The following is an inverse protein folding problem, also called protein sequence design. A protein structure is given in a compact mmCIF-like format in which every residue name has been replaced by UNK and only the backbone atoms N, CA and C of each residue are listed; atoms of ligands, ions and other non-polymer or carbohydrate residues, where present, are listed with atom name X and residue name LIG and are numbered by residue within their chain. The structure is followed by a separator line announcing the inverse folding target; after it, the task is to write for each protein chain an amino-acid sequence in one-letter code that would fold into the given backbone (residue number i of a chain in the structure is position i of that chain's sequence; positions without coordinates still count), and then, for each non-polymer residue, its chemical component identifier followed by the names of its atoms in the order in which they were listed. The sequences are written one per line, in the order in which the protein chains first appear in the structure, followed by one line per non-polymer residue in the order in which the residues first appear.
data_IF_198716134228
#
_entry.id   IF_198716134228
#
_cell.length_a   1.000
_cell.length_b   1.000
_cell.length_c   1.000
_cell.angle_alpha   90.00
_cell.angle_beta   90.00
_cell.angle_gamma   90.00
#
_symmetry.space_group_name_H-M   'P 1'
#
loop_
_entity.id
_entity.type
_entity.pdbx_description
1 polymer ?
#
# COMPACT_ATOMS: atom_id res chain seq x y z
N UNK A 1 -5.91 14.37 39.66
CA UNK A 1 -5.24 14.11 38.32
C UNK A 1 -5.10 12.48 39.03
N UNK A 2 -5.82 11.67 38.54
CA UNK A 2 -5.99 10.07 38.76
C UNK A 2 -5.37 9.39 37.98
N UNK A 3 -4.22 8.81 38.24
CA UNK A 3 -3.03 8.16 36.67
C UNK A 3 -3.97 6.73 36.61
N UNK A 4 -4.60 6.34 35.83
CA UNK A 4 -5.30 5.47 35.59
C UNK A 4 -4.11 4.02 35.53
N UNK A 5 -3.61 3.06 36.09
CA UNK A 5 -3.35 1.83 35.98
C UNK A 5 -3.93 1.00 35.38
N UNK A 6 -3.15 0.58 33.81
CA UNK A 6 -3.20 -0.36 33.59
C UNK A 6 -2.52 -1.80 33.65
N UNK A 7 -3.62 -2.33 33.95
CA UNK A 7 -2.79 -3.79 34.38
C UNK A 7 -3.22 -4.55 32.83
N UNK A 8 -2.29 -5.07 32.15
CA UNK A 8 -1.64 -6.01 31.13
C UNK A 8 -2.11 -7.05 31.83
N UNK A 9 -3.12 -7.94 31.94
CA UNK A 9 -3.18 -9.40 31.99
C UNK A 9 -2.72 -10.14 30.80
N UNK A 10 -2.00 -10.76 30.99
CA UNK A 10 -0.89 -11.72 30.03
C UNK A 10 -1.51 -13.12 30.05
N UNK A 11 -2.87 -13.69 29.05
CA UNK A 11 -3.23 -15.03 29.14
C UNK A 11 -2.44 -15.67 28.95
N UNK A 12 -1.65 -16.85 29.32
CA UNK A 12 -1.06 -18.01 28.96
C UNK A 12 -1.90 -18.81 28.62
N UNK A 13 -2.24 -19.11 27.22
CA UNK A 13 -2.84 -19.97 26.68
C UNK A 13 -1.84 -21.39 26.68
N UNK A 14 -2.19 -22.67 26.75
CA UNK A 14 -1.80 -23.51 27.34
C UNK A 14 -1.79 -24.03 25.58
N UNK A 15 -0.53 -24.47 25.57
CA UNK A 15 0.22 -25.22 23.93
C UNK A 15 -1.06 -26.43 23.66
N UNK A 16 -1.72 -26.81 23.15
CA UNK A 16 -2.94 -27.87 22.55
C UNK A 16 -1.51 -28.65 21.87
N UNK A 17 -1.60 -29.79 22.25
CA UNK A 17 -0.48 -30.67 21.24
C UNK A 17 -1.62 -31.08 20.15
N UNK A 18 -0.76 -30.73 18.85
CA UNK A 18 -0.75 -30.51 17.67
C UNK A 18 -1.00 -31.83 17.65
N UNK A 19 -2.09 -33.58 17.23
CA UNK A 19 -1.73 -34.56 16.93
C UNK A 19 -0.67 -34.87 15.54
N UNK A 20 0.44 -35.50 16.05
CA UNK A 20 1.02 -36.21 14.60
C UNK A 20 0.17 -37.06 13.97
N UNK A 21 -0.12 -36.41 12.77
CA UNK A 21 -0.69 -37.48 12.09
C UNK A 21 0.44 -38.22 10.96
N UNK A 22 0.46 -39.33 10.89
CA UNK A 22 1.93 -40.15 10.17
C UNK A 22 1.09 -40.27 9.09
N UNK A 23 2.96 -40.36 8.67
CA UNK A 23 3.22 -40.59 6.80
C UNK A 23 2.59 -41.20 6.34
N UNK A 24 1.52 -41.32 5.32
CA UNK A 24 0.90 -42.64 4.34
C UNK A 24 1.52 -42.21 2.75
N UNK A 25 2.55 -43.21 2.27
CA UNK A 25 3.48 -43.32 1.16
C UNK A 25 2.60 -43.20 0.02
N UNK A 26 3.97 -42.77 -1.08
CA UNK A 26 3.80 -42.56 -2.22
C UNK A 26 2.66 -43.64 -3.20
N UNK A 27 2.74 -43.52 -4.63
CA UNK A 27 3.28 -43.89 -5.44
C UNK A 27 3.33 -43.00 -6.28
N UNK A 28 4.23 -43.09 -6.76
CA UNK A 28 5.00 -41.87 -8.28
C UNK A 28 4.20 -41.98 -9.90
N UNK A 29 4.21 -41.06 -10.60
CA UNK A 29 4.23 -41.32 -11.79
C UNK A 29 5.59 -40.06 -12.23
N UNK A 30 5.55 -41.08 -13.32
CA UNK A 30 6.79 -40.73 -14.17
C UNK A 30 7.35 -39.75 -14.74
N UNK A 31 8.34 -39.40 -15.31
CA UNK A 31 8.78 -38.37 -15.84
C UNK A 31 8.59 -38.08 -17.79
N UNK A 32 7.98 -37.71 -18.22
CA UNK A 32 8.10 -37.52 -19.41
C UNK A 32 8.86 -36.45 -20.40
N UNK A 33 10.28 -36.74 -20.81
CA UNK A 33 11.51 -35.76 -21.16
C UNK A 33 10.77 -35.62 -22.68
N UNK A 34 10.25 -34.31 -23.62
CA UNK A 34 10.47 -34.38 -24.70
C UNK A 34 11.23 -33.28 -25.08
N UNK A 35 12.21 -33.26 -25.35
CA UNK A 35 13.48 -32.53 -26.42
C UNK A 35 12.76 -32.93 -28.17
N UNK A 36 13.02 -31.31 -28.39
CA UNK A 36 13.15 -31.13 -30.15
C UNK A 36 13.58 -29.65 -30.05
N UNK A 37 14.48 -29.08 -30.65
CA UNK A 37 15.44 -29.48 -31.24
C UNK A 37 15.15 -28.82 -32.70
N UNK A 38 15.89 -27.85 -33.10
CA UNK A 38 16.56 -27.22 -34.79
C UNK A 38 15.84 -25.96 -34.79
N UNK A 39 16.59 -24.78 -35.25
CA UNK A 39 17.54 -24.09 -35.89
C UNK A 39 17.50 -23.62 -37.00
N UNK A 40 18.35 -22.60 -37.46
CA UNK A 40 18.84 -22.18 -38.55
C UNK A 40 17.83 -20.65 -38.57
N UNK A 41 18.19 -19.59 -39.49
CA UNK A 41 19.26 -18.93 -40.47
C UNK A 41 19.28 -17.82 -40.16
N UNK A 42 20.63 -17.49 -40.12
CA UNK A 42 21.50 -16.40 -41.35
C UNK A 42 20.59 -15.36 -42.12
N UNK A 43 21.20 -14.84 -42.04
CA UNK A 43 21.46 -13.85 -43.69
C UNK A 43 21.85 -12.33 -42.88
N UNK A 44 23.07 -11.69 -43.15
CA UNK A 44 23.71 -11.47 -42.92
C UNK A 44 23.46 -10.45 -44.91
N UNK A 45 23.44 -8.85 -45.18
CA UNK A 45 23.94 -8.38 -46.09
C UNK A 45 24.49 -7.08 -45.94
N UNK A 46 25.81 -6.59 -46.20
CA UNK A 46 26.41 -5.90 -46.21
C UNK A 46 26.32 -5.10 -47.54
N UNK A 47 26.57 -3.83 -47.69
CA UNK A 47 26.92 -3.27 -49.26
C UNK A 47 26.19 -1.66 -49.11
N UNK A 48 27.12 -0.58 -48.65
CA UNK A 48 28.80 0.34 -49.63
C UNK A 48 28.08 1.52 -49.52
N UNK A 49 29.02 2.59 -49.07
CA UNK A 49 29.42 3.82 -49.75
C UNK A 49 28.45 4.70 -51.07
N UNK A 50 28.45 5.76 -51.12
CA UNK A 50 28.83 6.69 -51.40
C UNK A 50 29.37 8.10 -50.96
N UNK A 51 30.53 8.31 -50.81
CA UNK A 51 30.83 9.68 -51.05
C UNK A 51 30.24 11.06 -51.71
N UNK A 52 30.10 12.30 -50.89
CA UNK A 52 29.84 13.41 -51.89
C UNK A 52 29.95 15.03 -51.06
N UNK A 53 31.44 14.91 -51.22
CA UNK A 53 31.61 16.11 -50.18
C UNK A 53 31.14 17.67 -50.64
N UNK A 54 30.16 18.31 -50.11
CA UNK A 54 30.84 20.29 -50.40
C UNK A 54 30.95 20.58 -49.24
N UNK A 55 31.81 21.42 -48.74
CA UNK A 55 32.17 22.40 -47.91
C UNK A 55 31.02 23.27 -48.11
N UNK A 56 30.43 24.34 -47.21
CA UNK A 56 30.67 25.78 -47.37
C UNK A 56 30.33 26.27 -45.85
N UNK A 57 31.52 27.17 -45.24
CA UNK A 57 31.75 27.97 -44.28
C UNK A 57 30.41 28.56 -44.23
N UNK A 58 29.72 28.79 -43.07
CA UNK A 58 29.29 29.29 -42.21
C UNK A 58 28.95 29.53 -40.87
N UNK A 59 29.69 30.45 -39.91
CA UNK A 59 29.89 30.93 -38.87
C UNK A 59 27.96 30.54 -37.77
N UNK A 60 28.40 29.73 -36.65
CA UNK A 60 28.48 30.60 -35.60
C UNK A 60 26.63 30.61 -35.04
N UNK A 61 26.15 30.13 -34.27
CA UNK A 61 25.91 30.23 -33.43
C UNK A 61 25.04 29.14 -32.65
N UNK A 62 26.23 28.67 -31.63
CA UNK A 62 25.81 27.59 -30.45
C UNK A 62 24.64 27.62 -30.17
N UNK A 63 23.46 27.33 -29.70
CA UNK A 63 22.62 26.80 -28.57
C UNK A 63 23.49 26.37 -27.68
N UNK A 64 23.57 27.09 -26.57
CA UNK A 64 23.92 26.06 -25.58
C UNK A 64 23.02 25.39 -24.93
N UNK A 65 23.54 23.93 -25.63
CA UNK A 65 22.68 22.85 -25.15
C UNK A 65 22.98 22.82 -23.65
N UNK A 66 22.13 23.67 -22.67
CA UNK A 66 21.42 23.82 -21.65
C UNK A 66 21.74 22.01 -21.20
N UNK A 67 22.32 21.60 -20.79
CA UNK A 67 22.19 19.98 -20.32
C UNK A 67 21.17 20.41 -19.04
N UNK A 68 19.96 20.85 -18.87
CA UNK A 68 19.20 20.85 -18.13
C UNK A 68 19.32 19.02 -17.30
N UNK A 69 20.49 18.88 -16.51
CA UNK A 69 20.60 17.88 -15.54
C UNK A 69 19.36 18.02 -14.57
N UNK A 70 18.59 16.96 -15.36
CA UNK A 70 17.81 16.59 -14.00
C UNK A 70 17.83 16.07 -12.73
N UNK A 71 18.41 17.41 -12.12
CA UNK A 71 18.62 17.14 -10.87
C UNK A 71 17.45 15.77 -10.69
N UNK A 72 17.64 14.27 -10.30
CA UNK A 72 16.33 13.67 -9.86
C UNK A 72 16.38 14.05 -8.38
N UNK A 73 15.63 14.77 -8.13
CA UNK A 73 15.34 15.40 -6.31
C UNK A 73 14.48 14.18 -5.79
N UNK A 74 15.48 13.74 -5.51
CA UNK A 74 14.54 11.84 -4.65
C UNK A 74 13.52 13.33 -3.32
N UNK A 75 12.38 13.52 -4.17
CA UNK A 75 11.43 14.05 -3.59
C UNK A 75 10.86 12.81 -2.27
N UNK A 76 10.44 13.47 -1.25
CA UNK A 76 10.33 13.35 -0.24
C UNK A 76 8.98 14.23 0.20
N UNK A 77 7.91 13.47 0.54
CA UNK A 77 6.60 14.39 0.44
C UNK A 77 6.52 13.61 1.83
N UNK A 78 4.75 14.47 2.54
CA UNK A 78 4.48 14.01 3.73
C UNK A 78 2.64 14.24 3.43
N UNK A 79 2.01 13.08 4.01
CA UNK A 79 0.93 12.91 3.16
C UNK A 79 -0.37 12.67 4.33
N UNK A 80 -1.89 13.86 4.44
CA UNK A 80 -2.72 13.87 4.84
C UNK A 80 -3.81 13.23 4.04
N UNK A 81 -4.46 12.41 4.76
CA UNK A 81 -5.55 11.79 3.83
C UNK A 81 -6.81 12.59 4.78
N UNK A 82 -7.44 13.74 4.09
CA UNK A 82 -8.62 14.94 4.84
C UNK A 82 -9.70 14.03 4.99
N UNK A 83 -10.08 12.57 3.83
CA UNK A 83 -11.16 12.06 4.10
C UNK A 83 -11.12 11.08 5.15
N UNK A 84 -9.88 10.31 5.80
CA UNK A 84 -10.17 9.61 6.77
C UNK A 84 -9.97 10.80 8.47
N UNK A 85 -9.63 11.84 7.92
CA UNK A 85 -9.49 12.65 9.45
C UNK A 85 -11.36 13.08 9.13
N UNK A 86 -12.26 13.73 8.59
CA UNK A 86 -13.21 13.62 8.28
C UNK A 86 -14.35 12.31 9.19
N UNK A 87 -13.54 11.28 9.19
CA UNK A 87 -14.09 9.65 9.71
C UNK A 87 -14.07 9.79 11.13
N UNK A 88 -12.92 10.65 11.98
CA UNK A 88 -12.01 10.91 13.21
C UNK A 88 -11.02 9.79 13.62
N UNK A 89 -10.56 9.27 12.16
CA UNK A 89 -9.45 8.32 12.29
C UNK A 89 -8.54 9.13 11.13
N UNK A 90 -7.57 9.64 12.10
CA UNK A 90 -6.40 10.20 11.54
C UNK A 90 -5.39 9.75 10.58
N UNK A 91 -5.03 10.07 9.44
CA UNK A 91 -4.34 9.32 8.71
C UNK A 91 -2.78 9.95 8.67
N UNK A 92 -2.02 9.90 8.58
CA UNK A 92 -0.76 10.55 7.86
C UNK A 92 0.41 9.58 7.58
N UNK A 93 1.23 9.66 6.24
CA UNK A 93 1.97 9.48 5.55
C UNK A 93 3.14 9.90 5.03
N UNK A 94 4.12 9.01 4.29
CA UNK A 94 5.28 9.88 4.05
C UNK A 94 5.30 9.32 2.05
N UNK A 95 5.64 9.53 1.22
CA UNK A 95 5.99 9.48 0.25
C UNK A 95 7.35 9.56 -0.48
N UNK A 96 7.86 8.79 -0.58
CA UNK A 96 9.57 9.14 -1.41
C UNK A 96 9.32 8.80 -3.23
N UNK A 97 9.81 9.55 -3.82
CA UNK A 97 9.52 9.51 -5.42
C UNK A 97 11.11 8.73 -5.41
N UNK A 98 11.33 7.67 -5.73
CA UNK A 98 12.65 6.86 -6.37
C UNK A 98 12.95 7.53 -7.37
N UNK A 99 12.38 8.03 -8.48
CA UNK A 99 12.39 9.07 -9.87
C UNK A 99 11.12 9.18 -10.02
N UNK A 100 10.48 9.93 -11.36
CA UNK A 100 9.87 10.84 -11.35
C UNK A 100 8.51 9.91 -12.22
N UNK A 101 8.95 8.67 -11.98
CA UNK A 101 7.80 7.30 -12.80
C UNK A 101 7.71 6.09 -11.44
N UNK A 102 8.46 6.29 -10.30
CA UNK A 102 7.87 5.41 -9.57
C UNK A 102 8.06 5.93 -7.64
N UNK A 103 7.45 6.13 -6.71
CA UNK A 103 7.32 6.20 -5.78
C UNK A 103 6.78 5.27 -4.35
N UNK A 104 7.43 5.07 -3.74
CA UNK A 104 6.70 4.45 -2.27
C UNK A 104 5.99 5.41 -1.33
N UNK A 105 4.73 5.10 -0.66
CA UNK A 105 4.27 5.41 0.02
C UNK A 105 3.75 4.34 1.34
N UNK A 106 3.71 5.28 2.31
CA UNK A 106 3.29 4.50 3.69
C UNK A 106 2.58 5.86 4.78
N UNK A 107 1.05 5.06 4.46
CA UNK A 107 0.36 5.74 5.38
C UNK A 107 0.14 5.04 6.27
N UNK A 108 -0.11 5.44 7.59
CA UNK A 108 -0.52 5.07 9.12
C UNK A 108 -1.86 6.12 9.72
N UNK A 109 -2.84 4.83 10.15
CA UNK A 109 -3.98 5.49 11.17
C UNK A 109 -3.54 5.21 11.95
N UNK A 110 -4.69 5.75 12.88
CA UNK A 110 -4.45 5.62 14.27
C UNK A 110 -5.56 6.90 14.79
N UNK A 111 -6.59 6.02 15.67
CA UNK A 111 -8.00 6.41 16.15
C UNK A 111 -8.19 5.34 17.56
N UNK A 112 -8.42 5.63 18.89
CA UNK A 112 -9.28 5.74 19.48
C UNK A 112 -10.35 6.59 20.29
N UNK A 113 -11.67 6.24 20.05
CA UNK A 113 -12.20 6.74 20.69
C UNK A 113 -13.38 6.44 21.63
N UNK A 114 -13.71 6.68 22.87
CA UNK A 114 -14.80 6.39 23.46
C UNK A 114 -15.60 6.91 23.91
N UNK A 115 -17.00 6.32 23.81
CA UNK A 115 -18.57 7.32 24.72
C UNK A 115 -19.11 6.56 25.25
N UNK A 116 -20.43 7.38 25.66
CA UNK A 116 -21.67 6.66 26.80
C UNK A 116 -21.16 5.78 27.66
N UNK A 117 -20.42 6.63 28.61
CA UNK A 117 -19.74 6.11 29.83
C UNK A 117 -18.69 4.52 29.26
N UNK A 118 -18.02 4.98 28.09
CA UNK A 118 -17.31 3.71 27.85
C UNK A 118 -18.05 2.42 27.12
N UNK A 119 -19.38 2.69 27.40
CA UNK A 119 -19.90 1.44 26.34
C UNK A 119 -19.77 1.23 24.87
N UNK A 120 -19.52 2.49 24.41
CA UNK A 120 -19.35 2.66 23.00
C UNK A 120 -17.98 2.87 22.76
N UNK A 121 -17.36 2.20 22.02
CA UNK A 121 -15.91 2.16 21.54
C UNK A 121 -15.84 2.49 19.81
N UNK A 122 -14.76 2.75 19.48
CA UNK A 122 -14.14 2.69 18.33
C UNK A 122 -12.53 3.06 18.02
N UNK A 123 -11.85 2.65 18.28
CA UNK A 123 -10.10 2.16 18.36
C UNK A 123 -10.01 1.14 16.57
N UNK A 124 -9.07 1.85 16.11
CA UNK A 124 -8.06 1.26 14.54
C UNK A 124 -7.25 1.71 14.85
N UNK A 125 -5.97 1.29 14.36
CA UNK A 125 -4.41 1.26 13.82
C UNK A 125 -4.44 0.60 12.54
N UNK A 126 -3.73 1.10 11.54
CA UNK A 126 -3.30 0.68 10.34
C UNK A 126 -2.28 1.18 9.63
N UNK A 127 -1.33 0.25 9.02
CA UNK A 127 -0.23 0.89 7.91
C UNK A 127 -0.85 0.03 6.73
N UNK A 128 -0.28 0.77 5.97
CA UNK A 128 -0.67 0.37 4.28
C UNK A 128 0.68 1.32 3.35
N UNK A 129 1.54 0.30 3.00
CA UNK A 129 2.34 0.59 2.19
C UNK A 129 1.92 0.80 1.13
N UNK A 130 2.32 1.26 0.08
CA UNK A 130 2.28 0.92 -1.18
C UNK A 130 3.19 1.74 -2.72
N UNK A 131 3.56 1.21 -3.20
CA UNK A 131 4.15 0.76 -4.54
C UNK A 131 3.14 1.48 -5.74
N UNK A 132 4.05 3.05 -6.08
CA UNK A 132 3.18 3.71 -6.90
C UNK A 132 4.01 3.70 -8.34
N UNK A 133 3.48 4.00 -9.70
CA UNK A 133 3.51 4.22 -10.84
C UNK A 133 3.52 4.82 -11.63
N UNK A 134 3.97 6.74 -11.17
CA UNK A 134 3.13 7.40 -11.91
C UNK A 134 3.49 7.92 -13.61
N UNK A 135 2.03 7.86 -13.85
CA UNK A 135 2.23 7.63 -15.67
C UNK A 135 1.33 9.42 -16.14
N UNK A 136 1.51 9.15 -17.79
CA UNK A 136 1.28 10.65 -18.10
C UNK A 136 2.52 11.72 -18.17
N UNK A 137 2.51 12.80 -19.01
CA UNK A 137 3.79 13.78 -19.56
C UNK A 137 4.07 14.50 -18.09
N UNK A 138 2.99 14.64 -16.90
CA UNK A 138 3.16 15.51 -16.37
C UNK A 138 3.15 14.94 -15.07
N UNK A 139 3.08 13.44 -15.44
CA UNK A 139 3.03 12.05 -14.21
C UNK A 139 2.03 12.37 -12.82
N UNK A 140 0.93 13.05 -13.37
CA UNK A 140 -0.15 13.40 -12.14
C UNK A 140 -0.87 12.27 -12.29
N UNK A 141 -0.95 11.12 -12.57
CA UNK A 141 -1.93 9.79 -12.66
C UNK A 141 -1.05 8.99 -12.37
N UNK A 142 -1.58 7.93 -11.33
CA UNK A 142 -0.58 6.81 -11.34
C UNK A 142 -1.89 5.70 -10.93
N UNK A 143 -0.95 4.67 -11.03
CA UNK A 143 -1.66 3.31 -11.05
C UNK A 143 -0.46 2.47 -9.50
N UNK A 144 -0.94 1.92 -8.50
CA UNK A 144 -0.34 1.23 -7.54
C UNK A 144 -0.51 0.17 -6.81
N UNK A 145 0.30 -0.94 -5.97
CA UNK A 145 -0.09 -2.18 -5.42
C UNK A 145 0.03 -1.17 -4.02
N UNK A 146 -1.25 -1.63 -3.36
CA UNK A 146 -1.08 -1.43 -2.03
C UNK A 146 -0.88 -2.70 -0.77
N UNK A 147 -0.83 -3.15 -0.03
CA UNK A 147 -0.64 -3.84 1.54
C UNK A 147 -1.30 -3.22 2.60
N UNK A 148 -1.80 -3.96 2.79
CA UNK A 148 -2.53 -2.97 4.14
C UNK A 148 -2.43 -3.85 5.41
N UNK A 149 -2.18 -3.71 6.84
CA UNK A 149 -2.30 -4.64 7.78
C UNK A 149 -2.73 -3.60 9.34
N UNK A 150 -3.29 -4.16 9.97
CA UNK A 150 -4.09 -3.41 11.24
C UNK A 150 -4.64 -4.34 11.91
N UNK A 151 -5.18 -3.67 13.10
CA UNK A 151 -6.23 -3.61 14.55
C UNK A 151 -6.94 -3.14 14.33
N UNK A 152 -8.48 -3.49 14.81
CA UNK A 152 -9.63 -3.28 15.17
C UNK A 152 -10.11 -3.50 16.63
N UNK A 153 -11.01 -2.19 17.38
CA UNK A 153 -11.61 -2.98 18.27
C UNK A 153 -12.82 -2.00 17.99
N UNK A 154 -13.90 -2.08 17.63
CA UNK A 154 -15.63 -1.81 17.67
C UNK A 154 -16.24 -2.34 18.72
N UNK A 155 -17.03 -1.27 19.26
CA UNK A 155 -18.42 -1.43 20.08
C UNK A 155 -19.56 -0.79 19.71
N UNK A 156 -20.15 -0.93 18.38
CA UNK A 156 -21.17 0.49 18.48
C UNK A 156 -23.06 0.07 18.82
N UNK A 157 -23.13 -1.40 19.62
CA UNK A 157 -23.70 -2.01 20.07
C UNK A 157 -23.53 -2.63 21.03
N UNK A 158 -24.64 -3.70 21.73
CA UNK A 158 -24.47 -4.04 22.92
C UNK A 158 -23.16 -5.55 22.40
N UNK A 159 -22.69 -5.75 21.32
CA UNK A 159 -21.75 -6.84 21.12
C UNK A 159 -20.63 -5.96 20.33
N UNK A 160 -19.47 -6.31 20.83
CA UNK A 160 -18.07 -5.69 20.38
C UNK A 160 -17.40 -6.74 19.42
N UNK A 161 -16.51 -6.11 18.56
CA UNK A 161 -15.85 -6.85 18.06
C UNK A 161 -13.96 -6.26 17.81
N UNK A 162 -13.59 -7.23 18.13
CA UNK A 162 -12.03 -6.98 17.87
C UNK A 162 -11.02 -8.06 17.09
N UNK A 163 -10.25 -7.59 16.36
CA UNK A 163 -9.68 -8.33 15.86
C UNK A 163 -8.36 -7.48 14.65
N UNK A 164 -8.13 -8.13 14.08
CA UNK A 164 -6.76 -8.51 13.17
C UNK A 164 -7.16 -8.00 11.78
N UNK A 165 -6.83 -7.17 10.76
CA UNK A 165 -7.24 -6.99 9.70
C UNK A 165 -6.03 -6.65 8.38
N UNK A 166 -5.86 -7.99 7.73
CA UNK A 166 -4.71 -7.82 6.56
C UNK A 166 -5.38 -7.89 5.16
N UNK A 167 -4.54 -7.41 4.58
CA UNK A 167 -5.05 -6.96 2.81
C UNK A 167 -4.29 -6.71 1.63
N UNK A 168 -4.72 -6.40 0.20
CA UNK A 168 -4.08 -5.51 -0.19
C UNK A 168 -4.92 -5.49 -1.60
N UNK A 169 -4.38 -4.94 -2.67
CA UNK A 169 -5.17 -4.30 -3.89
C UNK A 169 -4.10 -3.25 -4.90
N UNK A 170 -5.13 -3.39 -6.05
CA UNK A 170 -4.50 -2.47 -6.84
C UNK A 170 -5.41 -0.90 -6.45
N UNK A 171 -4.35 0.21 -6.64
CA UNK A 171 -4.86 1.63 -6.48
C UNK A 171 -4.56 2.22 -7.51
N UNK A 172 -5.55 3.81 -7.58
CA UNK A 172 -5.36 4.27 -8.59
C UNK A 172 -5.80 5.76 -7.96
N UNK A 173 -5.24 6.93 -8.45
CA UNK A 173 -5.05 8.15 -8.17
C UNK A 173 -4.62 9.39 -9.39
N UNK A 174 -4.90 10.44 -8.90
CA UNK A 174 -4.65 11.47 -9.67
C UNK A 174 -3.96 12.40 -8.54
N UNK A 175 -2.84 13.55 -9.00
CA UNK A 175 -2.37 14.57 -7.93
C UNK A 175 -2.54 15.50 -9.02
N UNK A 176 -3.80 16.47 -8.20
CA UNK A 176 -3.84 18.20 -8.46
C UNK A 176 -2.98 19.12 -8.14
N UNK A 177 -1.72 19.45 -9.21
CA UNK A 177 -1.28 20.72 -8.05
C UNK A 177 -1.44 21.62 -7.67
N UNK A 178 -1.67 21.83 -6.38
CA UNK A 178 -1.76 23.46 -5.88
C UNK A 178 -0.90 24.44 -6.46
N UNK A 179 0.09 24.30 -6.05
CA UNK A 179 1.31 24.81 -6.23
C UNK A 179 2.59 24.35 -6.06
N UNK A 180 3.99 24.99 -6.08
CA UNK A 180 4.96 24.45 -5.74
C UNK A 180 5.32 23.16 -4.91
N UNK A 181 5.16 23.46 -3.58
CA UNK A 181 5.09 22.89 -2.30
C UNK A 181 3.73 22.10 -1.99
N UNK A 182 2.47 22.32 -2.63
CA UNK A 182 1.13 20.97 -2.40
C UNK A 182 0.87 20.79 -3.23
N UNK A 183 0.23 19.65 -3.52
CA UNK A 183 -0.35 18.67 -4.24
C UNK A 183 -2.08 18.43 -3.65
N UNK A 184 -3.09 17.65 -4.33
CA UNK A 184 -4.21 17.17 -3.60
C UNK A 184 -4.20 16.09 -4.29
N UNK A 185 -4.09 14.56 -3.63
CA UNK A 185 -4.30 13.29 -4.49
C UNK A 185 -5.49 12.64 -4.03
N UNK A 186 -6.53 12.66 -5.28
CA UNK A 186 -7.52 11.85 -5.00
C UNK A 186 -7.08 10.39 -5.64
N UNK A 187 -8.05 9.17 -4.85
CA UNK A 187 -7.07 8.39 -4.89
C UNK A 187 -8.46 6.88 -4.08
N UNK A 188 -8.10 5.85 -4.77
CA UNK A 188 -9.53 4.95 -4.68
C UNK A 188 -8.21 3.33 -4.94
N UNK A 189 -8.68 2.80 -3.80
CA UNK A 189 -8.17 1.18 -4.06
C UNK A 189 -8.88 0.24 -4.16
N UNK A 190 -9.01 -0.68 -5.00
CA UNK A 190 -10.03 -1.90 -5.01
C UNK A 190 -8.91 -2.87 -4.58
N UNK A 191 -9.44 -4.00 -4.08
CA UNK A 191 -8.79 -5.37 -3.42
C UNK A 191 -9.88 -6.30 -2.43
N UNK A 192 -8.87 -6.49 -1.71
CA UNK A 192 -9.45 -7.97 -0.68
C UNK A 192 -8.91 -7.47 0.75
N UNK A 193 -9.66 -7.55 1.50
CA UNK A 193 -9.49 -7.31 3.16
C UNK A 193 -9.69 -9.03 3.65
N UNK A 194 -9.01 -9.65 4.44
CA UNK A 194 -9.39 -10.43 5.68
C UNK A 194 -9.37 -10.21 7.05
N UNK A 195 -10.19 -10.29 7.41
CA UNK A 195 -10.25 -10.10 8.81
C UNK A 195 -10.74 -11.13 10.12
N UNK A 196 -10.08 -11.54 11.09
CA UNK A 196 -10.19 -12.22 11.94
C UNK A 196 -10.52 -11.37 13.08
N UNK A 197 -11.59 -11.89 13.97
CA UNK A 197 -11.73 -11.24 15.18
C UNK A 197 -12.81 -11.71 16.01
N UNK A 198 -12.57 -11.60 16.84
CA UNK A 198 -13.48 -12.04 18.12
C UNK A 198 -14.82 -11.09 19.02
N UNK A 199 -15.65 -11.51 18.81
CA UNK A 199 -17.28 -11.13 19.47
C UNK A 199 -16.94 -11.04 21.01
N UNK A 200 -17.27 -9.78 21.47
CA UNK A 200 -17.66 -9.77 22.88
C UNK A 200 -18.94 -9.15 23.52
N UNK A 201 -18.58 -9.58 24.50
CA UNK A 201 -19.92 -8.24 25.14
C UNK A 201 -19.11 -8.10 26.71
N UNK A 202 -19.76 -6.90 27.13
CA UNK A 202 -19.41 -6.08 28.60
C UNK A 202 -20.58 -6.73 29.53
N UNK A 203 -19.94 -7.65 30.86
CA UNK A 203 -21.30 -7.91 32.05
C UNK A 203 -19.98 -7.19 33.12
N UNK A 204 -20.80 -6.41 33.36
CA UNK A 204 -20.13 -5.77 35.22
C UNK A 204 -18.85 -5.43 34.73
N UNK A 205 -18.49 -4.40 33.78
CA UNK A 205 -17.57 -3.92 33.26
C UNK A 205 -16.44 -4.63 32.67
N UNK A 206 -16.58 -6.58 32.51
CA UNK A 206 -15.56 -7.47 31.98
C UNK A 206 -16.23 -7.75 30.66
N UNK A 207 -15.32 -8.26 29.96
CA UNK A 207 -15.29 -8.72 28.70
C UNK A 207 -15.33 -10.02 28.30
N UNK A 208 -16.25 -10.29 28.19
CA UNK A 208 -16.78 -11.85 27.70
C UNK A 208 -16.94 -12.27 26.33
N UNK A 209 -15.68 -13.27 26.09
CA UNK A 209 -15.62 -13.52 24.37
C UNK A 209 -17.27 -14.56 24.63
N UNK A 210 -17.54 -14.40 23.06
CA UNK A 210 -18.58 -15.02 22.33
C UNK A 210 -18.49 -15.88 21.61
N UNK A 211 -17.51 -16.08 20.95
CA UNK A 211 -16.80 -16.36 19.39
C UNK A 211 -15.75 -15.94 18.31
N UNK A 212 -15.28 -16.42 17.52
CA UNK A 212 -14.62 -16.09 16.71
C UNK A 212 -15.20 -16.21 15.21
N UNK A 213 -14.84 -15.59 14.60
CA UNK A 213 -15.24 -15.31 13.06
C UNK A 213 -14.15 -14.56 12.28
N UNK A 214 -14.47 -15.14 10.96
CA UNK A 214 -13.90 -14.86 9.92
C UNK A 214 -14.12 -14.39 8.79
N UNK A 215 -14.03 -12.82 8.24
CA UNK A 215 -14.76 -12.44 7.36
C UNK A 215 -14.06 -11.70 6.03
N UNK A 216 -13.93 -12.15 4.70
CA UNK A 216 -13.86 -11.80 3.85
C UNK A 216 -14.30 -10.59 3.38
N UNK A 217 -13.32 -9.96 2.43
CA UNK A 217 -14.20 -8.53 2.02
C UNK A 217 -13.42 -8.21 0.46
N UNK A 218 -14.20 -8.17 -0.67
CA UNK A 218 -13.67 -7.98 -2.30
C UNK A 218 -14.42 -6.75 -2.16
N UNK A 219 -13.84 -5.82 -2.64
CA UNK A 219 -13.90 -3.72 -3.10
C UNK A 219 -13.73 -3.42 -2.74
N UNK A 220 -13.45 -2.18 -2.55
CA UNK A 220 -13.24 -0.97 -2.22
C UNK A 220 -12.33 -1.03 -0.62
N UNK A 221 -10.98 -0.95 -0.86
CA UNK A 221 -10.33 -1.40 0.59
C UNK A 221 -9.50 -0.08 0.73
N UNK A 222 -9.93 0.81 0.14
CA UNK A 222 -9.02 2.47 0.15
C UNK A 222 -9.99 3.62 -0.07
N UNK A 223 -9.80 4.58 0.02
CA UNK A 223 -10.29 5.82 -0.55
C UNK A 223 -9.60 6.89 0.09
N UNK A 224 -9.25 8.03 -0.58
CA UNK A 224 -8.11 9.24 -0.38
C UNK A 224 -8.56 10.35 -0.91
N UNK A 225 -8.83 11.36 -0.15
CA UNK A 225 -8.89 13.18 -0.11
C UNK A 225 -7.39 13.38 0.17
N UNK A 226 -5.71 13.37 -0.08
CA UNK A 226 -4.64 13.33 0.32
C UNK A 226 -4.00 15.18 0.29
N UNK A 227 -4.17 15.65 1.15
CA UNK A 227 -2.76 16.54 1.00
C UNK A 227 -1.80 16.21 1.03
N UNK A 228 -1.05 16.46 0.17
CA UNK A 228 0.52 16.15 -0.26
C UNK A 228 1.66 17.49 -0.41
N UNK A 229 2.67 17.52 0.75
CA UNK A 229 3.06 18.37 0.90
C UNK A 229 4.68 17.79 0.43
N UNK A 230 5.17 18.63 -0.64
CA UNK A 230 6.75 18.25 -0.78
C UNK A 230 7.94 18.86 -0.02
N UNK A 231 8.06 18.18 0.38
CA UNK A 231 9.74 18.65 1.42
C UNK A 231 11.28 18.96 0.61
N UNK A 232 10.69 18.57 -0.39
CA UNK A 232 12.52 18.52 -1.20
C UNK A 232 11.65 17.84 -2.98
#
# INVERSE_FOLDING_TARGET
ASKGDFVTVRIILPKEKVPVIAEDTHPGYEEEKEQSHRENDKATETIQDTEGAKVSTGQENQPESVLSASSTTLGLSLRANLLRWATLTPDLGIEWHINPSWGISVNGSWTSWSWNEKDRRYALWEVAPEFRRYIGKEKRGYLGVMFKTGQFNYKLSATGKQGDLTGGGITGGYQLKLNNALSMDFSLGLGYIHADYDKYVVINGVRVRRGSETKNWWGPVSAGVTLVWNIF
#
